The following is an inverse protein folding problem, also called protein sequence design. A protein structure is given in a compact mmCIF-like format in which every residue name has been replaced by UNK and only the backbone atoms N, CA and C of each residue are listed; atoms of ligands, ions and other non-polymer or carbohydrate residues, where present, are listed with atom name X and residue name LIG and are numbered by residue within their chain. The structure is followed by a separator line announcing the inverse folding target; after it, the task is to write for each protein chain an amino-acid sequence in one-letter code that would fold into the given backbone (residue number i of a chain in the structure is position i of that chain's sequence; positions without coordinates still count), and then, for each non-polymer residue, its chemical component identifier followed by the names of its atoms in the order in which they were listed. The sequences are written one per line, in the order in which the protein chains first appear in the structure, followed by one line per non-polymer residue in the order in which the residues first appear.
data_IF_250503770600
#
_entry.id   IF_250503770600
#
_cell.length_a   1.000
_cell.length_b   1.000
_cell.length_c   1.000
_cell.angle_alpha   90.00
_cell.angle_beta   90.00
_cell.angle_gamma   90.00
#
_symmetry.space_group_name_H-M   'P 1'
#
loop_
_entity.id
_entity.type
_entity.pdbx_description
1 polymer ?
#
# COMPACT_ATOMS: atom_id res chain seq x y z
N UNK A 1 -8.43 -6.67 -14.99
CA UNK A 1 -7.30 -7.15 -14.52
C UNK A 1 -7.66 -8.03 -13.89
N UNK A 2 -6.42 -9.04 -13.52
CA UNK A 2 -6.72 -10.59 -12.24
C UNK A 2 -5.55 -10.16 -11.38
N UNK A 3 -5.84 -10.38 -10.35
CA UNK A 3 -5.05 -10.75 -9.21
C UNK A 3 -4.41 -12.18 -9.28
N UNK A 4 -3.14 -12.29 -10.19
CA UNK A 4 -2.71 -12.82 -10.49
C UNK A 4 -0.61 -13.02 -10.35
N UNK A 5 0.12 -13.81 -8.90
CA UNK A 5 1.83 -13.47 -9.40
C UNK A 5 2.51 -14.38 -9.54
N UNK A 6 1.65 -15.03 -10.84
CA UNK A 6 2.73 -16.08 -11.69
C UNK A 6 3.19 -15.50 -12.96
N UNK A 7 4.82 -15.77 -13.08
CA UNK A 7 5.20 -15.98 -13.82
C UNK A 7 6.32 -14.60 -13.46
N UNK A 8 6.83 -13.39 -14.30
CA UNK A 8 7.76 -12.74 -14.76
C UNK A 8 6.99 -10.86 -14.49
N UNK A 9 7.56 -9.93 -14.28
CA UNK A 9 7.30 -8.97 -14.44
C UNK A 9 5.89 -8.19 -13.50
N UNK A 10 5.20 -9.01 -12.94
CA UNK A 10 4.41 -8.61 -11.63
C UNK A 10 5.05 -8.02 -10.64
N UNK A 11 4.39 -6.73 -9.76
CA UNK A 11 4.93 -6.23 -8.77
C UNK A 11 5.67 -5.32 -8.80
N UNK A 12 5.66 -4.58 -9.76
CA UNK A 12 7.12 -3.35 -9.94
C UNK A 12 6.28 -2.14 -10.30
N UNK A 13 4.66 -2.17 -9.96
CA UNK A 13 3.90 -1.36 -10.65
C UNK A 13 4.10 -0.43 -11.60
N UNK A 14 4.72 -0.96 -12.84
CA UNK A 14 4.79 -1.04 -14.18
C UNK A 14 3.41 -0.92 -15.15
N UNK A 15 2.66 0.16 -15.16
CA UNK A 15 1.60 0.38 -15.78
C UNK A 15 1.76 -0.02 -17.39
N UNK A 16 2.80 -0.27 -17.76
CA UNK A 16 2.56 -0.83 -19.18
C UNK A 16 2.63 -2.94 -19.23
N UNK A 17 3.65 -2.97 -18.40
CA UNK A 17 3.21 -4.40 -17.78
C UNK A 17 1.58 -4.73 -17.66
N UNK A 18 1.06 -4.03 -16.42
CA UNK A 18 0.01 -3.94 -16.35
C UNK A 18 -1.54 -3.95 -16.95
N UNK A 19 -1.34 -3.13 -17.72
CA UNK A 19 -2.00 -2.67 -18.96
C UNK A 19 -2.04 -3.84 -20.13
N UNK A 20 -1.10 -4.20 -20.11
CA UNK A 20 -0.74 -5.35 -21.83
C UNK A 20 -1.05 -6.94 -21.38
N UNK A 21 -0.51 -7.23 -19.35
CA UNK A 21 -0.79 -8.31 -19.45
C UNK A 21 -2.18 -8.93 -18.29
N UNK A 22 -2.62 -7.88 -17.78
CA UNK A 22 -3.96 -8.21 -17.31
C UNK A 22 -4.29 -9.05 -16.19
N UNK A 23 -2.79 -8.42 -15.54
CA UNK A 23 -2.56 -9.47 -14.38
C UNK A 23 -1.38 -8.68 -13.53
N UNK A 24 -1.45 -8.88 -12.24
CA UNK A 24 -0.30 -8.53 -11.24
C UNK A 24 -1.09 -8.34 -9.51
N UNK A 25 0.13 -7.88 -8.67
CA UNK A 25 -0.04 -7.37 -7.38
C UNK A 25 -1.00 -6.19 -6.83
N UNK A 26 -1.07 -6.12 -5.74
CA UNK A 26 -1.76 -5.01 -5.25
C UNK A 26 -0.84 -3.34 -5.98
N UNK A 27 0.17 -3.49 -6.09
CA UNK A 27 0.92 -2.56 -6.52
C UNK A 27 0.86 -2.23 -8.45
N UNK A 28 0.28 -3.59 -8.78
CA UNK A 28 0.08 -3.45 -10.64
C UNK A 28 -1.52 -2.97 -10.51
N UNK A 29 -2.19 -3.43 -9.61
CA UNK A 29 -3.48 -2.84 -10.09
C UNK A 29 -3.63 -1.02 -9.60
N UNK A 30 -3.05 -0.59 -8.43
CA UNK A 30 -2.95 0.49 -8.07
C UNK A 30 -2.41 1.56 -9.03
N UNK A 31 -1.34 0.99 -9.71
CA UNK A 31 -0.46 1.63 -10.64
C UNK A 31 -1.43 1.87 -11.89
N UNK A 32 -2.26 1.41 -12.32
CA UNK A 32 -2.47 1.18 -13.21
C UNK A 32 -4.33 2.18 -13.24
N UNK A 33 -4.52 2.10 -11.94
CA UNK A 33 -5.32 2.57 -11.59
C UNK A 33 -5.42 4.12 -11.29
N UNK A 34 -3.98 4.47 -10.80
CA UNK A 34 -3.62 6.46 -10.73
C UNK A 34 -2.93 6.89 -12.06
N UNK A 35 -3.07 5.84 -12.67
CA UNK A 35 -2.08 6.41 -14.38
C UNK A 35 -3.19 6.60 -14.83
N UNK A 36 -4.39 5.71 -15.16
CA UNK A 36 -5.78 5.94 -15.42
C UNK A 36 -6.34 7.31 -14.86
N UNK A 37 -6.55 7.51 -13.64
CA UNK A 37 -7.26 8.66 -13.08
C UNK A 37 -6.19 9.99 -13.16
N UNK A 38 -4.41 10.13 -13.55
CA UNK A 38 -4.17 10.95 -13.52
C UNK A 38 -4.01 11.46 -14.99
N UNK A 39 -4.87 10.47 -16.05
CA UNK A 39 -4.96 10.82 -17.45
C UNK A 39 -5.69 11.50 -17.58
N UNK A 40 -6.66 11.07 -16.75
CA UNK A 40 -8.09 12.13 -16.73
C UNK A 40 -8.12 13.48 -16.15
N UNK A 41 -7.17 13.93 -15.55
CA UNK A 41 -6.75 15.29 -14.89
C UNK A 41 -6.74 14.83 -12.98
N UNK A 42 -7.31 13.56 -13.00
CA UNK A 42 -7.84 13.70 -11.66
C UNK A 42 -6.46 12.96 -10.59
N UNK A 43 -6.20 14.20 -9.73
CA UNK A 43 -4.89 13.85 -8.82
C UNK A 43 -5.38 12.32 -8.06
N UNK A 44 -3.99 11.56 -8.08
CA UNK A 44 -4.03 9.93 -7.62
C UNK A 44 -2.65 9.75 -7.28
N UNK A 45 -2.72 8.69 -5.63
CA UNK A 45 -1.57 8.65 -5.43
C UNK A 45 -1.32 7.15 -4.65
N UNK A 46 -0.46 6.69 -4.10
CA UNK A 46 -0.34 5.37 -3.76
C UNK A 46 -0.15 5.50 -1.97
N UNK A 47 -0.49 5.11 -1.40
CA UNK A 47 -0.48 4.66 -0.02
C UNK A 47 0.11 3.36 0.30
N UNK A 48 1.53 3.28 1.55
CA UNK A 48 2.15 1.85 1.25
C UNK A 48 1.96 1.34 2.57
N UNK A 49 1.37 0.31 3.66
CA UNK A 49 1.69 -0.16 4.59
C UNK A 49 1.26 -1.31 5.09
N UNK A 50 0.77 -1.96 6.19
CA UNK A 50 0.80 -3.02 6.69
C UNK A 50 -0.79 -3.19 6.73
N UNK A 51 -1.60 -4.51 5.88
CA UNK A 51 -2.70 -5.04 6.23
C UNK A 51 -2.65 -5.57 7.96
N UNK A 52 -3.68 -5.41 8.95
CA UNK A 52 -3.86 -6.28 9.62
C UNK A 52 -4.99 -6.79 9.94
N UNK A 53 -4.50 -8.59 9.96
CA UNK A 53 -5.93 -9.50 9.95
C UNK A 53 -7.03 -9.16 11.00
N UNK A 54 -8.20 -8.87 10.60
CA UNK A 54 -9.45 -8.14 10.81
C UNK A 54 -9.80 -9.57 12.47
N UNK A 55 -9.72 -10.66 12.08
CA UNK A 55 -10.43 -11.53 12.84
C UNK A 55 -8.98 -11.93 14.04
N UNK A 56 -8.19 -11.08 14.22
CA UNK A 56 -6.98 -11.37 15.23
C UNK A 56 -6.89 -9.95 16.07
N UNK A 57 -6.77 -10.28 17.31
CA UNK A 57 -6.32 -9.23 18.09
C UNK A 57 -4.70 -8.98 18.14
N UNK A 58 -3.98 -9.92 17.89
CA UNK A 58 -2.46 -10.28 17.85
C UNK A 58 -1.86 -11.14 16.60
N UNK A 59 -1.11 -10.46 16.10
CA UNK A 59 -0.02 -11.56 14.99
C UNK A 59 1.28 -10.86 14.43
N UNK A 60 1.65 -11.88 13.94
CA UNK A 60 2.85 -11.21 12.91
C UNK A 60 2.34 -11.17 11.83
N UNK A 61 3.08 -9.47 11.36
CA UNK A 61 2.38 -9.43 9.94
C UNK A 61 3.60 -10.23 8.85
N UNK A 62 2.98 -10.48 7.73
CA UNK A 62 3.36 -11.48 6.76
C UNK A 62 4.49 -10.34 5.77
N UNK A 63 3.54 -9.40 5.27
CA UNK A 63 4.12 -8.25 4.46
C UNK A 63 3.47 -7.00 4.20
N UNK A 64 3.80 -5.90 3.49
CA UNK A 64 3.01 -5.10 3.12
C UNK A 64 1.83 -5.18 2.07
N UNK A 65 0.99 -4.06 2.37
CA UNK A 65 0.14 -4.22 1.67
C UNK A 65 -0.20 -2.51 0.82
N UNK A 66 -0.46 -2.46 -0.31
CA UNK A 66 -0.97 -0.88 -0.83
C UNK A 66 -2.23 -0.56 -1.63
N UNK A 67 -2.52 0.62 -0.67
CA UNK A 67 -4.00 0.89 -1.53
C UNK A 67 -3.35 2.04 -2.71
N UNK A 68 -4.50 2.90 -2.84
CA UNK A 68 -4.33 4.24 -3.47
C UNK A 68 -5.57 5.21 -3.00
N UNK A 69 -5.04 6.62 -2.82
CA UNK A 69 -6.23 7.83 -3.01
C UNK A 69 -6.36 8.38 -4.02
N UNK A 70 -7.55 8.79 -4.45
CA UNK A 70 -7.71 10.31 -5.86
C UNK A 70 -8.29 11.21 -4.98
N UNK A 71 -7.96 12.30 -5.81
CA UNK A 71 -8.57 13.60 -4.99
C UNK A 71 -10.29 13.75 -5.74
N UNK A 72 -11.00 14.45 -4.77
CA UNK A 72 -12.21 15.04 -5.48
C UNK A 72 -12.57 16.21 -4.50
N UNK A 73 -13.09 17.05 -5.83
CA UNK A 73 -12.94 18.88 -5.49
C UNK A 73 -14.29 18.60 -4.53
N UNK A 74 -13.73 19.23 -3.43
CA UNK A 74 -15.26 19.60 -2.03
C UNK A 74 -15.05 18.18 -1.22
N UNK A 75 -14.65 17.30 -1.22
CA UNK A 75 -14.30 16.32 -0.71
C UNK A 75 -13.09 15.48 -0.13
N UNK A 76 -12.06 15.87 -0.62
CA UNK A 76 -10.96 15.77 -0.30
C UNK A 76 -10.51 14.56 -1.02
N UNK A 77 -9.19 13.65 -0.77
CA UNK A 77 -8.90 12.39 -0.91
C UNK A 77 -9.74 11.74 -0.55
N UNK A 78 -10.10 10.72 -1.68
CA UNK A 78 -11.12 9.32 -1.34
C UNK A 78 -10.06 7.63 -1.32
N UNK A 79 -9.72 7.10 -0.98
CA UNK A 79 -9.42 5.91 -0.21
C UNK A 79 -10.01 4.78 -1.30
N UNK A 80 -9.13 4.00 -1.81
CA UNK A 80 -9.39 2.84 -3.20
C UNK A 80 -8.85 2.28 -2.82
N UNK A 81 -9.33 0.84 -2.39
CA UNK A 81 -8.20 -0.72 -2.45
C UNK A 81 -8.92 -1.39 -4.20
N UNK A 82 -8.61 -1.06 -4.76
CA UNK A 82 -9.01 -1.89 -6.46
C UNK A 82 -8.49 -3.49 -5.77
N UNK A 83 -7.68 -4.00 -5.46
CA UNK A 83 -6.85 -5.59 -5.23
C UNK A 83 -8.18 -5.90 -4.34
N UNK A 84 -8.24 -5.40 -3.25
CA UNK A 84 -9.11 -5.94 -2.44
C UNK A 84 -10.68 -5.87 -2.83
N UNK A 85 -11.21 -4.93 -3.60
CA UNK A 85 -12.21 -4.85 -4.10
C UNK A 85 -12.26 -6.25 -5.34
N UNK A 86 -11.35 -6.64 -5.95
CA UNK A 86 -11.40 -7.41 -6.60
C UNK A 86 -11.53 -8.97 -6.19
N UNK A 87 -10.55 -9.18 -5.15
CA UNK A 87 -10.90 -10.52 -4.55
C UNK A 87 -12.30 -10.78 -3.72
N UNK A 88 -12.53 -9.58 -2.78
CA UNK A 88 -13.79 -9.49 -2.39
C UNK A 88 -15.21 -8.55 -3.22
N UNK A 89 -15.91 -9.34 -4.13
CA UNK A 89 -16.97 -8.71 -5.16
C UNK A 89 -17.76 -8.20 -4.06
N UNK A 90 -17.87 -8.61 -3.12
CA UNK A 90 -19.27 -8.48 -1.85
C UNK A 90 -19.12 -7.49 -0.83
N UNK A 91 -17.41 -6.72 -0.89
CA UNK A 91 -17.00 -5.49 -0.35
C UNK A 91 -16.84 -4.99 -0.85
N UNK A 92 -17.18 -4.47 -2.53
CA UNK A 92 -16.62 -3.82 -3.41
C UNK A 92 -16.51 -2.08 -3.18
N UNK A 93 -17.73 -1.70 -2.79
CA UNK A 93 -18.00 -0.39 -2.60
C UNK A 93 -17.49 -0.45 -1.20
N UNK A 94 -17.36 -0.97 -0.31
CA UNK A 94 -16.46 -0.79 0.80
C UNK A 94 -15.02 -0.01 0.52
N UNK A 95 -14.43 -1.00 -0.66
CA UNK A 95 -13.12 -1.05 -0.79
C UNK A 95 -12.98 0.35 -1.53
N UNK A 96 -13.98 0.81 -1.73
CA UNK A 96 -14.21 1.97 -3.09
C UNK A 96 -14.70 3.16 -2.11
N UNK A 97 -13.89 4.32 -1.65
CA UNK A 97 -14.33 4.98 -0.91
C UNK A 97 -14.32 4.97 0.56
N UNK A 98 -13.92 4.28 0.81
CA UNK A 98 -13.68 3.39 2.31
C UNK A 98 -12.17 3.50 3.44
N UNK A 99 -12.08 4.01 4.33
CA UNK A 99 -10.58 3.47 4.79
C UNK A 99 -10.56 2.07 5.79
N UNK A 100 -9.95 1.07 5.60
CA UNK A 100 -10.05 -0.29 5.94
C UNK A 100 -9.32 0.15 7.58
N UNK A 101 -10.27 0.14 8.48
CA UNK A 101 -9.47 0.00 9.72
C UNK A 101 -8.65 -0.64 10.11
N UNK A 102 -8.07 -1.65 9.55
CA UNK A 102 -6.96 -2.34 9.65
C UNK A 102 -5.86 -2.48 8.88
N UNK A 103 -5.51 -1.27 8.89
CA UNK A 103 -4.56 -0.78 8.12
C UNK A 103 -3.72 0.37 8.29
N UNK A 104 -2.42 -0.10 8.59
CA UNK A 104 -1.23 0.82 9.35
C UNK A 104 -0.59 1.90 7.72
N UNK A 105 -1.19 2.90 7.37
CA UNK A 105 -0.19 3.44 6.89
C UNK A 105 1.63 3.76 6.81
N UNK A 106 2.12 3.91 6.43
CA UNK A 106 3.80 4.32 6.77
C UNK A 106 4.43 5.19 5.51
N UNK A 107 3.77 5.60 4.34
CA UNK A 107 4.29 6.31 3.13
C UNK A 107 3.05 6.44 2.14
N UNK A 108 3.25 7.70 1.34
CA UNK A 108 3.00 8.21 0.70
C UNK A 108 4.01 8.23 -0.71
N UNK A 109 3.23 7.60 -1.83
CA UNK A 109 3.45 7.85 -3.29
C UNK A 109 5.15 6.75 -3.69
N UNK A 110 5.85 7.19 -4.21
CA UNK A 110 6.39 6.62 -5.08
C UNK A 110 7.65 7.16 -5.17
N UNK A 111 8.96 6.41 -5.61
CA UNK A 111 10.43 7.36 -5.71
C UNK A 111 10.66 8.10 -4.66
N UNK A 112 10.84 7.53 -3.02
CA UNK A 112 10.79 8.59 -2.06
C UNK A 112 12.29 8.57 -1.43
N UNK A 113 12.51 10.05 -1.21
CA UNK A 113 13.66 10.30 -1.08
C UNK A 113 13.24 10.65 0.60
N UNK A 114 14.53 9.77 1.87
CA UNK A 114 14.07 10.25 3.31
C UNK A 114 14.91 11.56 3.78
N UNK A 115 14.20 11.41 4.92
CA UNK A 115 15.23 12.58 5.28
C UNK A 115 16.02 12.09 6.68
N UNK A 116 17.13 12.32 6.78
CA UNK A 116 17.95 12.73 6.05
C UNK A 116 18.09 11.74 4.74
N UNK A 117 18.62 12.30 3.68
CA UNK A 117 18.38 11.69 2.21
C UNK A 117 19.32 10.35 2.61
N UNK A 118 18.74 9.42 1.67
CA UNK A 118 19.92 8.09 1.68
C UNK A 118 20.66 8.10 0.51
N UNK A 119 21.97 7.84 0.18
CA UNK A 119 23.27 7.83 -0.68
C UNK A 119 22.54 6.95 -2.31
N UNK A 120 21.67 6.23 -1.89
CA UNK A 120 20.90 5.06 -3.38
C UNK A 120 19.72 5.79 -3.60
N UNK A 121 19.53 5.05 -4.48
CA UNK A 121 17.97 5.49 -5.57
C UNK A 121 16.85 5.86 -5.12
N UNK A 122 16.11 6.41 -5.01
CA UNK A 122 14.95 6.91 -4.43
C UNK A 122 13.93 5.38 -4.30
N UNK A 123 13.15 5.24 -2.91
CA UNK A 123 13.09 4.02 -2.66
C UNK A 123 11.72 3.79 -2.99
N UNK A 124 11.16 2.73 -4.17
CA UNK A 124 9.81 2.15 -4.59
C UNK A 124 8.78 2.97 -3.64
N UNK A 125 8.56 2.42 -2.81
CA UNK A 125 7.96 2.18 -0.84
C UNK A 125 8.87 2.46 0.26
N UNK A 126 8.28 3.16 1.25
CA UNK A 126 8.80 2.84 2.45
C UNK A 126 7.83 2.55 3.60
N UNK A 127 8.18 0.96 4.09
CA UNK A 127 7.35 0.54 4.49
C UNK A 127 8.38 -0.59 5.57
N UNK A 128 9.32 -1.08 5.28
CA UNK A 128 10.19 -1.52 5.66
C UNK A 128 11.54 -0.64 6.38
N UNK A 129 12.38 -1.02 7.24
CA UNK A 129 13.44 -0.64 8.19
C UNK A 129 14.53 -0.44 6.16
N UNK A 130 15.09 0.48 5.94
CA UNK A 130 16.29 0.60 5.11
C UNK A 130 17.68 1.02 5.83
N UNK A 131 18.51 0.08 5.11
CA UNK A 131 19.74 0.32 5.59
C UNK A 131 20.81 0.62 4.26
N UNK A 132 21.99 1.30 4.92
CA UNK A 132 23.32 1.99 3.79
C UNK A 132 24.43 1.24 5.01
N UNK A 133 25.45 0.57 4.65
CA UNK A 133 26.53 0.61 4.74
C UNK A 133 27.63 1.05 3.86
N UNK A 134 28.30 2.25 4.35
CA UNK A 134 29.38 3.27 3.25
C UNK A 134 28.44 3.31 2.10
N UNK A 135 27.36 3.88 2.08
CA UNK A 135 26.98 4.38 1.04
C UNK A 135 26.48 3.86 -0.27
N UNK A 136 26.46 2.71 0.40
CA UNK A 136 25.15 1.51 -0.47
C UNK A 136 23.94 0.39 0.69
N UNK A 137 23.25 0.48 -0.23
CA UNK A 137 22.16 -0.84 0.36
C UNK A 137 22.93 -1.80 0.72
N UNK A 138 22.61 -2.05 2.25
CA UNK A 138 22.43 -3.26 3.00
C UNK A 138 21.24 -4.36 2.85
N UNK A 139 21.14 -5.39 1.87
CA UNK A 139 20.21 -6.13 2.18
C UNK A 139 20.28 -7.57 2.73
N UNK A 140 20.98 -7.58 3.60
CA UNK A 140 20.74 -8.87 4.58
C UNK A 140 20.36 -8.07 6.15
N UNK A 141 19.21 -7.74 5.79
CA UNK A 141 18.81 -7.23 6.90
C UNK A 141 17.62 -8.35 7.53
N UNK A 142 17.67 -8.97 8.62
CA UNK A 142 16.52 -9.53 8.95
C UNK A 142 15.47 -8.88 9.78
N UNK A 143 13.85 -8.90 8.85
CA UNK A 143 12.83 -7.95 9.30
C UNK A 143 11.72 -9.18 10.42
N UNK A 144 11.20 -8.82 11.72
CA UNK A 144 10.08 -9.26 11.59
C UNK A 144 8.98 -7.93 12.33
N UNK A 145 7.87 -8.48 12.42
CA UNK A 145 6.91 -6.94 12.14
C UNK A 145 5.73 -8.13 13.33
N UNK A 146 4.95 -7.76 13.98
CA UNK A 146 3.78 -7.58 14.88
C UNK A 146 2.90 -6.62 15.21
N UNK A 147 1.18 -7.09 15.54
CA UNK A 147 0.46 -6.13 16.34
C UNK A 147 0.20 -7.35 16.89
N UNK A 148 -0.47 -5.85 17.99
CA UNK A 148 -1.46 -6.58 19.35
C UNK A 148 -2.18 -4.94 19.52
N UNK A 149 -3.74 -5.35 19.48
CA UNK A 149 -4.54 -4.53 20.31
C UNK A 149 -4.12 -4.13 21.51
N UNK A 150 -4.37 -2.43 22.10
CA UNK A 150 -4.59 -2.65 22.99
C UNK A 150 -6.20 -2.26 23.62
N UNK A 151 -5.98 -2.60 24.53
CA UNK A 151 -7.38 -2.78 25.18
C UNK A 151 -7.15 -1.24 25.92
N UNK A 152 -7.81 -0.20 25.44
CA UNK A 152 -7.73 1.35 26.58
C UNK A 152 -9.13 0.93 27.40
N UNK A 153 -8.82 0.41 28.75
CA UNK A 153 -9.95 0.88 29.71
C UNK A 153 -10.71 2.10 29.61
N UNK A 154 -12.07 1.92 29.09
CA UNK A 154 -12.90 3.28 29.32
C UNK A 154 -12.99 3.38 30.89
N UNK A 155 -12.31 4.73 31.01
CA UNK A 155 -12.96 5.38 32.07
C UNK A 155 -14.29 5.28 32.39
N UNK A 156 -14.55 4.50 33.14
CA UNK A 156 -16.18 5.30 33.69
C UNK A 156 -16.36 6.27 34.10
N UNK A 157 -17.24 7.32 33.81
CA UNK A 157 -17.48 8.51 33.78
C UNK A 157 -18.09 8.49 35.45
N UNK A 158 -17.86 8.12 36.46
CA UNK A 158 -18.82 8.80 37.53
C UNK A 158 -19.53 9.99 37.39
#
# INVERSE_FOLDING_TARGET
MRYDKTGTGWGRGDVLYACGAKKGNCTDFHSLFIAMARSQGIPARFEFGFPLPADKRSSEIASYHCWSDFYVDGKGWIPVDISEAWKHQEKRDYFFGSDDVNRVQFSTGRDLRLNPPQDGKPLNYFVYPYVEVDGQEYPNVSLAFSFADRVTAVAAKK
#
